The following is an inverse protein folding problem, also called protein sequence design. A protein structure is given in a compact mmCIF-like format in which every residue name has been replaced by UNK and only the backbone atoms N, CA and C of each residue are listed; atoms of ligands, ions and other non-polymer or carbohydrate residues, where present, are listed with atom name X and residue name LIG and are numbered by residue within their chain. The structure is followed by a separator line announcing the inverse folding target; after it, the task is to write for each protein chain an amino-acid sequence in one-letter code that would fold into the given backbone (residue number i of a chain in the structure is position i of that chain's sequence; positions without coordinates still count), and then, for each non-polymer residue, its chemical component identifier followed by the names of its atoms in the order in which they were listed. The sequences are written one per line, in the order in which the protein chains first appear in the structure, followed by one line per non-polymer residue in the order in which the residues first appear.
data_IF_505913719153
#
_entry.id   IF_505913719153
#
_cell.length_a   1.000
_cell.length_b   1.000
_cell.length_c   1.000
_cell.angle_alpha   90.00
_cell.angle_beta   90.00
_cell.angle_gamma   90.00
#
_symmetry.space_group_name_H-M   'P 1'
#
loop_
_entity.id
_entity.type
_entity.pdbx_description
1 polymer ?
#
# COMPACT_ATOMS: atom_id res chain seq x y z
N UNK A 1 -5.56 -7.76 22.87
CA UNK A 1 -5.69 -7.31 21.13
C UNK A 1 -6.58 -7.49 20.59
N UNK A 2 -7.01 -6.51 19.90
CA UNK A 2 -8.68 -6.38 19.07
C UNK A 2 -7.77 -5.97 17.32
N UNK A 3 -8.45 -6.96 16.33
CA UNK A 3 -8.00 -7.21 14.91
C UNK A 3 -6.71 -6.74 14.63
N UNK A 4 -6.05 -7.47 15.80
CA UNK A 4 -4.73 -7.70 15.71
C UNK A 4 -3.52 -6.33 16.09
N UNK A 5 -4.35 -5.77 16.89
CA UNK A 5 -3.96 -4.37 16.92
C UNK A 5 -3.80 -4.50 18.43
N UNK A 6 -2.64 -3.87 19.01
CA UNK A 6 -2.26 -4.36 20.87
C UNK A 6 -3.26 -2.61 21.31
N UNK A 7 -3.78 -2.75 22.63
CA UNK A 7 -5.16 -1.55 22.97
C UNK A 7 -4.33 -1.72 24.04
N UNK A 8 -4.22 -0.41 24.66
CA UNK A 8 -4.08 0.02 25.74
C UNK A 8 -4.80 0.04 26.76
N UNK A 9 -5.41 -1.07 28.04
CA UNK A 9 -6.04 -1.10 29.03
C UNK A 9 -7.18 -2.17 28.10
N UNK A 10 -7.54 -2.59 29.28
CA UNK A 10 -8.45 -3.72 28.80
C UNK A 10 -10.04 -3.24 28.69
N UNK A 11 -10.27 -2.41 29.38
CA UNK A 11 -11.43 -1.17 29.58
C UNK A 11 -11.81 -1.17 28.17
N UNK A 12 -10.69 -0.20 27.30
CA UNK A 12 -11.34 -0.41 26.11
C UNK A 12 -12.25 -1.08 24.72
N UNK A 13 -11.38 -2.48 25.17
CA UNK A 13 -12.02 -3.99 25.10
C UNK A 13 -13.35 -4.08 25.24
N UNK A 14 -13.54 -3.68 26.65
CA UNK A 14 -14.70 -4.08 27.77
C UNK A 14 -15.78 -3.51 27.29
N UNK A 15 -15.52 -2.12 26.72
CA UNK A 15 -16.43 -0.91 26.24
C UNK A 15 -17.21 -1.38 24.99
N UNK A 16 -16.63 -2.22 23.94
CA UNK A 16 -16.88 -2.59 22.90
C UNK A 16 -18.18 -3.53 22.87
N UNK A 17 -19.27 -3.43 22.12
CA UNK A 17 -21.09 -4.30 22.10
C UNK A 17 -20.35 -5.43 21.38
N UNK A 18 -20.99 -6.57 22.38
CA UNK A 18 -20.52 -7.88 22.01
C UNK A 18 -21.28 -8.13 20.83
N UNK A 19 -22.28 -7.69 19.92
CA UNK A 19 -22.47 -8.13 19.15
C UNK A 19 -21.55 -7.77 17.58
N UNK A 20 -20.72 -6.46 17.82
CA UNK A 20 -19.59 -6.39 17.36
C UNK A 20 -18.59 -7.22 16.77
N UNK A 21 -18.44 -8.13 17.63
CA UNK A 21 -17.53 -8.98 17.56
C UNK A 21 -17.85 -10.73 17.18
N UNK A 22 -16.79 -10.87 16.61
CA UNK A 22 -17.27 -12.25 15.56
C UNK A 22 -16.45 -13.31 16.40
N UNK A 23 -15.39 -13.15 17.34
CA UNK A 23 -14.64 -14.56 17.72
C UNK A 23 -13.73 -13.65 18.88
N UNK A 24 -12.99 -14.76 19.78
CA UNK A 24 -12.47 -14.38 20.59
C UNK A 24 -11.23 -15.87 20.81
N UNK A 25 -9.85 -15.27 20.43
CA UNK A 25 -8.58 -16.23 20.83
C UNK A 25 -8.00 -16.03 21.77
N UNK A 26 -7.74 -17.44 22.61
CA UNK A 26 -6.82 -17.43 24.11
C UNK A 26 -5.75 -18.27 23.43
N UNK A 27 -4.53 -17.20 23.61
CA UNK A 27 -3.09 -18.26 23.88
C UNK A 27 -2.48 -17.88 24.87
N UNK A 28 -2.44 -19.17 25.60
CA UNK A 28 -1.62 -18.80 27.43
C UNK A 28 0.22 -19.55 26.66
N UNK A 29 0.25 -19.35 26.05
CA UNK A 29 2.08 -19.40 25.66
C UNK A 29 2.62 -18.17 24.91
N UNK A 30 3.74 -17.98 24.96
CA UNK A 30 4.60 -17.13 24.71
C UNK A 30 4.26 -16.95 23.26
N UNK A 31 3.82 -15.59 23.03
CA UNK A 31 2.88 -14.90 21.58
C UNK A 31 4.06 -14.16 21.33
N UNK A 32 5.04 -14.11 20.07
CA UNK A 32 5.89 -13.56 19.53
C UNK A 32 5.03 -12.38 18.69
N UNK A 33 5.13 -11.07 18.79
CA UNK A 33 4.82 -9.68 17.53
C UNK A 33 5.77 -9.22 17.30
N UNK A 34 6.27 -8.98 16.34
CA UNK A 34 7.58 -8.22 16.11
C UNK A 34 8.79 -8.70 16.68
N UNK A 35 9.35 -7.71 17.58
CA UNK A 35 10.72 -7.68 18.65
C UNK A 35 10.22 -7.95 20.07
N UNK A 36 8.50 -7.94 20.53
CA UNK A 36 7.71 -7.99 21.29
C UNK A 36 7.51 -9.79 21.63
N UNK A 37 7.89 -9.96 23.21
CA UNK A 37 7.58 -11.53 23.23
C UNK A 37 6.68 -11.06 24.56
N UNK A 38 5.27 -11.37 24.70
CA UNK A 38 4.17 -11.62 25.62
C UNK A 38 3.79 -12.87 26.10
N UNK A 39 3.47 -13.25 27.25
CA UNK A 39 3.54 -14.58 27.79
C UNK A 39 1.74 -15.42 27.80
N UNK A 40 0.96 -14.83 26.75
CA UNK A 40 0.00 -14.80 26.13
C UNK A 40 -0.90 -13.74 25.98
N UNK A 41 -1.51 -14.10 25.33
CA UNK A 41 -2.50 -13.24 24.87
C UNK A 41 -4.09 -13.27 24.63
N UNK A 42 -5.12 -12.76 24.58
CA UNK A 42 -6.49 -12.59 24.44
C UNK A 42 -6.76 -11.43 22.94
N UNK A 43 -6.90 -12.44 22.22
CA UNK A 43 -7.30 -11.59 20.70
C UNK A 43 -8.40 -11.63 20.36
N UNK A 44 -9.57 -10.36 20.49
CA UNK A 44 -10.81 -10.52 19.54
C UNK A 44 -10.71 -9.51 18.62
N UNK A 45 -11.95 -10.25 17.97
CA UNK A 45 -12.26 -10.06 16.13
C UNK A 45 -13.57 -9.44 15.92
N UNK A 46 -13.41 -8.46 15.48
CA UNK A 46 -14.77 -7.88 15.16
C UNK A 46 -15.40 -8.27 13.66
N UNK A 47 -17.12 -8.15 13.55
CA UNK A 47 -17.12 -8.87 12.54
C UNK A 47 -17.20 -8.05 11.31
N UNK A 48 -16.50 -6.58 11.16
CA UNK A 48 -16.47 -6.01 10.21
C UNK A 48 -14.83 -5.53 10.12
N UNK A 49 -13.84 -6.11 11.14
CA UNK A 49 -12.33 -5.28 10.88
C UNK A 49 -12.65 -4.14 11.32
N UNK A 50 -13.20 -3.50 11.90
CA UNK A 50 -13.37 -1.93 12.24
C UNK A 50 -12.74 -1.77 13.63
N UNK A 51 -12.12 -2.78 14.42
CA UNK A 51 -11.94 -2.39 15.84
C UNK A 51 -12.83 -2.90 16.57
N UNK A 52 -14.05 -3.53 16.40
CA UNK A 52 -15.30 -3.10 17.39
C UNK A 52 -15.62 -2.07 17.70
N UNK A 53 -15.25 -0.98 16.83
CA UNK A 53 -15.90 0.45 16.95
C UNK A 53 -14.98 1.30 18.23
N UNK A 54 -13.61 0.34 18.29
CA UNK A 54 -13.19 1.49 18.87
C UNK A 54 -12.18 1.98 18.41
N UNK A 55 -12.36 3.49 19.00
CA UNK A 55 -11.35 5.07 18.63
C UNK A 55 -9.97 4.69 18.74
N UNK A 56 -9.37 4.88 17.67
CA UNK A 56 -7.59 4.98 17.91
C UNK A 56 -7.51 6.09 18.42
N UNK A 57 -6.64 6.22 18.78
CA UNK A 57 -6.15 7.31 19.56
C UNK A 57 -5.27 8.53 18.43
N UNK A 58 -4.96 9.50 18.70
CA UNK A 58 -4.29 10.57 18.06
C UNK A 58 -2.82 10.01 17.54
N UNK A 59 -2.11 9.26 18.21
CA UNK A 59 -0.99 9.02 18.22
C UNK A 59 -1.10 7.38 17.29
N UNK A 60 -2.14 6.92 17.12
CA UNK A 60 -2.37 5.50 16.14
C UNK A 60 -2.50 6.10 14.78
N UNK A 61 -2.23 5.45 14.20
CA UNK A 61 -1.91 5.37 12.63
C UNK A 61 -2.13 4.17 12.00
N UNK A 62 -3.55 4.33 11.38
CA UNK A 62 -4.24 3.17 10.40
C UNK A 62 -3.83 3.29 9.30
N UNK A 63 -3.16 2.51 8.30
CA UNK A 63 -2.97 2.57 6.88
C UNK A 63 -3.50 1.44 6.47
N UNK A 64 -4.46 1.74 4.95
CA UNK A 64 -5.06 0.56 4.32
C UNK A 64 -3.88 0.96 3.45
N UNK A 65 -3.17 -0.27 3.47
CA UNK A 65 -1.81 -0.66 2.34
C UNK A 65 -3.00 -1.67 1.22
N UNK A 66 -3.00 -1.21 -0.11
CA UNK A 66 -3.35 -2.29 -1.15
C UNK A 66 -2.18 -3.03 -1.39
N UNK A 67 -2.31 -4.72 -1.07
CA UNK A 67 -0.86 -5.45 -1.45
C UNK A 67 -1.35 -5.57 -2.76
N UNK A 68 -0.33 -6.26 -3.60
CA UNK A 68 -0.38 -7.15 -4.99
C UNK A 68 -1.74 -7.51 -4.62
N UNK A 69 -2.52 -7.34 -6.08
CA UNK A 69 -3.79 -8.06 -6.60
C UNK A 69 -3.12 -8.32 -7.74
N UNK A 70 -3.39 -9.38 -8.93
CA UNK A 70 -3.40 -9.82 -10.18
C UNK A 70 -4.60 -8.51 -10.88
N UNK A 71 -4.94 -8.37 -10.21
CA UNK A 71 -6.20 -7.40 -11.10
C UNK A 71 -5.33 -5.64 -11.25
N UNK A 72 -4.50 -5.60 -10.75
CA UNK A 72 -3.91 -4.26 -11.32
C UNK A 72 -3.87 -3.73 -12.63
N UNK A 73 -5.13 -3.27 -13.12
CA UNK A 73 -4.76 -2.94 -14.33
C UNK A 73 -3.83 -1.49 -14.33
N UNK A 74 -2.78 -1.70 -14.70
CA UNK A 74 -1.82 -0.83 -14.61
C UNK A 74 -1.51 0.36 -15.65
N UNK A 75 -3.00 0.36 -16.33
CA UNK A 75 -3.43 1.46 -16.96
C UNK A 75 -3.55 2.94 -16.25
N UNK A 76 -3.13 3.70 -16.53
CA UNK A 76 -2.73 5.24 -16.32
C UNK A 76 -4.01 5.62 -14.53
N UNK A 77 -2.72 6.46 -13.46
CA UNK A 77 -3.45 6.37 -12.59
C UNK A 77 -4.11 7.49 -12.74
N UNK A 78 -5.25 7.49 -12.82
CA UNK A 78 -6.10 8.28 -12.64
C UNK A 78 -6.12 9.59 -12.52
N UNK A 79 -5.85 10.71 -12.38
CA UNK A 79 -5.69 11.80 -11.39
C UNK A 79 -6.56 13.06 -11.55
N UNK A 80 -7.90 12.51 -12.25
CA UNK A 80 -9.13 13.59 -12.41
C UNK A 80 -9.69 14.08 -11.35
N UNK A 81 -8.87 14.76 -10.70
CA UNK A 81 -9.77 15.24 -9.98
C UNK A 81 -9.00 16.76 -9.67
N UNK A 82 -9.68 17.85 -10.49
CA UNK A 82 -8.92 19.54 -10.66
C UNK A 82 -8.56 19.83 -9.22
N UNK A 83 -9.55 19.00 -8.23
CA UNK A 83 -9.26 20.27 -6.92
C UNK A 83 -8.25 19.77 -5.49
N UNK A 84 -7.51 18.55 -6.37
CA UNK A 84 -6.43 18.02 -5.39
C UNK A 84 -5.17 17.58 -6.00
N UNK A 85 -4.26 18.02 -4.86
CA UNK A 85 -3.09 18.31 -5.51
C UNK A 85 -1.94 16.76 -5.66
N UNK A 86 -1.75 16.69 -7.30
CA UNK A 86 -0.92 15.75 -7.40
C UNK A 86 0.31 15.74 -6.84
N UNK A 87 0.32 14.55 -5.66
CA UNK A 87 1.66 14.03 -5.00
C UNK A 87 2.28 12.74 -5.63
N UNK A 88 2.15 12.33 -6.71
CA UNK A 88 2.82 11.14 -7.09
C UNK A 88 4.31 11.11 -7.61
N UNK A 89 4.97 10.25 -6.85
CA UNK A 89 6.29 9.45 -6.92
C UNK A 89 6.41 8.89 -8.59
N UNK A 90 5.18 8.33 -9.01
CA UNK A 90 5.33 7.25 -10.22
C UNK A 90 4.52 7.72 -11.09
N UNK A 91 4.81 8.08 -11.97
CA UNK A 91 3.96 9.25 -13.37
C UNK A 91 3.65 8.02 -14.32
N UNK A 92 4.35 7.11 -14.90
CA UNK A 92 3.66 5.92 -15.53
C UNK A 92 5.09 4.72 -15.59
N UNK A 93 3.99 4.01 -15.33
CA UNK A 93 4.11 2.43 -15.24
C UNK A 93 3.58 1.27 -16.59
N UNK A 94 4.85 1.15 -17.40
CA UNK A 94 4.48 0.22 -18.66
C UNK A 94 5.25 -1.37 -18.97
N UNK A 95 4.45 -2.13 -18.59
CA UNK A 95 4.85 -3.38 -18.63
C UNK A 95 5.39 -4.19 -19.87
N UNK A 96 4.05 -4.07 -20.87
CA UNK A 96 4.03 -4.92 -22.31
C UNK A 96 4.67 -3.86 -23.09
N UNK A 97 5.56 -3.21 -23.04
CA UNK A 97 5.96 -2.39 -24.25
C UNK A 97 6.82 -3.16 -25.39
N UNK A 98 6.51 -3.37 -26.52
CA UNK A 98 6.40 -3.65 -27.54
C UNK A 98 7.41 -2.78 -28.33
N UNK A 99 8.85 -2.57 -28.42
CA UNK A 99 9.11 -1.74 -29.28
C UNK A 99 10.11 -2.24 -30.55
N UNK A 100 10.02 -2.15 -31.61
CA UNK A 100 10.54 -2.70 -33.03
C UNK A 100 11.43 -1.90 -33.57
N UNK A 101 12.48 -2.18 -34.08
CA UNK A 101 13.23 -1.01 -34.76
C UNK A 101 13.17 0.07 -35.85
N UNK A 102 12.22 -0.58 -36.19
CA UNK A 102 11.43 0.41 -37.47
C UNK A 102 10.58 0.98 -37.00
N UNK A 103 9.79 1.38 -35.88
CA UNK A 103 8.99 2.28 -35.50
C UNK A 103 9.44 3.12 -34.36
N UNK A 104 9.03 4.01 -33.95
CA UNK A 104 9.15 5.01 -32.98
C UNK A 104 8.05 5.16 -32.41
N UNK A 105 8.19 4.99 -31.34
CA UNK A 105 6.85 4.85 -30.13
C UNK A 105 6.83 6.12 -29.27
N UNK A 106 5.71 7.16 -29.60
CA UNK A 106 5.53 7.83 -28.50
C UNK A 106 5.13 7.80 -27.46
N UNK A 107 5.62 8.08 -26.41
CA UNK A 107 4.71 7.91 -25.28
C UNK A 107 4.69 8.81 -24.11
N UNK A 108 3.23 9.84 -23.86
CA UNK A 108 2.70 10.59 -23.01
C UNK A 108 2.23 10.15 -22.00
N UNK A 109 2.78 11.35 -20.95
CA UNK A 109 2.38 11.23 -19.10
C UNK A 109 1.96 12.60 -19.02
N UNK A 110 1.18 12.92 -17.88
CA UNK A 110 1.30 14.00 -16.75
C UNK A 110 2.17 14.09 -15.84
N UNK A 111 2.67 15.25 -15.72
CA UNK A 111 3.79 15.66 -14.69
C UNK A 111 3.24 16.25 -13.45
N UNK A 112 3.37 15.47 -12.18
CA UNK A 112 2.92 15.79 -10.59
C UNK A 112 3.08 17.52 -10.52
N UNK A 113 2.21 17.90 -9.26
CA UNK A 113 2.57 19.26 -8.76
C UNK A 113 3.29 18.85 -7.81
N UNK A 114 4.12 18.06 -7.20
CA UNK A 114 5.40 18.09 -6.62
C UNK A 114 6.84 18.26 -7.52
N UNK A 115 7.14 19.26 -7.29
CA UNK A 115 8.81 19.71 -7.84
C UNK A 115 10.05 19.00 -7.76
N UNK A 116 10.60 18.21 -8.49
CA UNK A 116 11.68 17.24 -8.30
C UNK A 116 12.41 17.06 -9.40
N UNK A 117 13.46 16.18 -9.20
CA UNK A 117 14.22 15.82 -10.64
C UNK A 117 13.62 14.07 -9.73
N UNK A 118 13.01 13.71 -11.85
CA UNK A 118 12.49 12.10 -11.90
C UNK A 118 13.06 11.33 -13.02
N UNK A 119 13.18 10.26 -12.59
CA UNK A 119 13.90 9.45 -13.68
C UNK A 119 12.48 8.37 -14.41
N UNK A 120 13.28 8.60 -15.86
CA UNK A 120 12.47 7.53 -16.67
C UNK A 120 13.50 6.25 -16.92
N UNK A 121 12.61 5.30 -16.73
CA UNK A 121 13.68 3.77 -16.28
C UNK A 121 13.04 3.18 -17.77
N UNK A 122 13.54 2.56 -18.43
CA UNK A 122 13.39 1.52 -19.53
C UNK A 122 14.08 0.34 -19.32
N UNK A 123 13.90 -1.11 -19.18
CA UNK A 123 14.08 -2.05 -19.06
C UNK A 123 13.33 -3.09 -19.74
N UNK A 124 14.37 -3.78 -20.32
CA UNK A 124 13.50 -5.11 -21.28
C UNK A 124 14.79 -6.18 -21.38
N UNK A 125 14.38 -6.80 -22.47
CA UNK A 125 15.25 -8.31 -23.10
C UNK A 125 15.05 -7.68 -24.64
N UNK A 126 16.48 -7.87 -24.99
CA UNK A 126 16.37 -7.83 -27.05
C UNK A 126 16.11 -8.76 -27.35
N UNK A 127 15.98 -8.98 -28.63
CA UNK A 127 16.11 -10.05 -29.52
C UNK A 127 16.66 -11.15 -29.33
N UNK A 128 17.99 -10.60 -28.95
CA UNK A 128 19.40 -11.83 -28.53
C UNK A 128 19.37 -12.55 -27.07
N UNK A 129 18.17 -12.11 -26.33
CA UNK A 129 18.30 -12.61 -24.86
C UNK A 129 18.96 -11.70 -24.13
N UNK A 130 19.52 -10.40 -24.19
CA UNK A 130 20.18 -9.51 -23.40
C UNK A 130 19.48 -8.46 -22.88
N UNK A 131 19.98 -8.16 -21.48
CA UNK A 131 19.29 -7.02 -20.80
C UNK A 131 19.50 -5.78 -20.96
N UNK A 132 19.01 -4.78 -21.42
CA UNK A 132 18.40 -3.37 -22.50
C UNK A 132 18.01 -2.65 -21.25
N UNK A 133 19.00 -1.96 -20.26
CA UNK A 133 18.89 -1.06 -19.53
C UNK A 133 18.98 0.43 -20.01
N UNK A 134 18.05 1.57 -20.24
CA UNK A 134 18.52 2.61 -20.40
C UNK A 134 17.47 3.65 -19.51
N UNK A 135 18.46 5.03 -18.66
CA UNK A 135 18.03 5.84 -17.78
C UNK A 135 17.91 7.17 -18.45
N UNK A 136 16.68 8.08 -18.57
CA UNK A 136 16.98 9.32 -18.19
C UNK A 136 16.45 10.20 -17.42
N UNK A 137 16.75 11.18 -17.64
CA UNK A 137 16.10 12.34 -16.45
C UNK A 137 15.41 13.68 -16.49
N UNK A 138 14.53 13.87 -15.85
CA UNK A 138 14.10 15.34 -16.18
C UNK A 138 13.60 15.85 -15.14
N UNK A 139 13.46 17.03 -14.76
CA UNK A 139 12.92 18.08 -13.59
C UNK A 139 11.85 19.06 -13.74
N UNK A 140 10.48 18.39 -13.49
CA UNK A 140 9.37 19.01 -12.80
C UNK A 140 9.75 20.62 -11.83
N UNK A 141 9.17 21.63 -12.72
CA UNK A 141 9.68 22.95 -11.95
C UNK A 141 8.46 23.97 -11.29
#
# INVERSE_FOLDING_TARGET
MIDNIIVDGAERILATHPDNLSRIEIITRPYYKGNMIYGGIISFYSKNGDFGGIELSQTDMFVKYKFFSEDINSGIIDTQNDNMPDTRNTLLWLNDLNLSANNTTSIDFQTPDTKGLYEVLLRGIDSKGEIVLIRNRFTVK
#
